data_IF_775852949604
#
_entry.id   IF_775852949604
#
_cell.length_a   1.000
_cell.length_b   1.000
_cell.length_c   1.000
_cell.angle_alpha   90.00
_cell.angle_beta   90.00
_cell.angle_gamma   90.00
#
_symmetry.space_group_name_H-M   'P 1'
#
loop_
_entity.id
_entity.type
_entity.pdbx_description
1 polymer ?
#
# COMPACT_ATOMS: atom_id res chain seq x y z
N UNK A 1 38.31 -30.29 21.29
CA UNK A 1 37.25 -30.30 19.97
C UNK A 1 36.59 -28.95 19.72
N UNK A 2 37.12 -28.33 19.50
CA UNK A 2 36.85 -26.79 18.87
C UNK A 2 35.66 -26.63 18.29
N UNK A 3 34.50 -25.82 19.64
CA UNK A 3 33.18 -25.43 19.47
C UNK A 3 32.96 -24.45 18.03
N UNK A 4 33.24 -24.73 16.55
CA UNK A 4 32.84 -23.94 16.16
C UNK A 4 31.43 -22.66 16.18
N UNK A 5 31.59 -22.01 16.89
CA UNK A 5 30.92 -20.66 17.09
C UNK A 5 30.50 -20.50 15.72
N UNK A 6 28.95 -20.70 15.15
CA UNK A 6 28.60 -20.15 14.12
C UNK A 6 28.07 -18.72 14.14
N UNK A 7 28.98 -17.33 13.85
CA UNK A 7 28.22 -16.02 14.04
C UNK A 7 27.31 -15.78 12.80
N UNK A 8 25.74 -16.02 13.33
CA UNK A 8 25.26 -16.18 11.84
C UNK A 8 24.55 -14.52 11.63
N UNK A 9 25.34 -14.05 10.57
CA UNK A 9 25.43 -12.17 10.40
C UNK A 9 23.78 -12.35 10.26
N UNK A 10 23.22 -11.73 11.06
CA UNK A 10 21.47 -11.37 10.82
C UNK A 10 21.74 -10.27 9.60
N UNK A 11 21.60 -10.41 8.59
CA UNK A 11 21.23 -8.71 8.18
C UNK A 11 19.80 -8.80 8.38
N UNK A 12 19.32 -7.46 8.44
CA UNK A 12 17.88 -6.98 8.00
C UNK A 12 17.59 -7.37 6.55
N UNK A 13 16.83 -7.92 6.87
CA UNK A 13 16.07 -8.43 5.55
C UNK A 13 14.84 -7.22 5.48
N UNK A 14 15.10 -6.30 4.76
CA UNK A 14 14.15 -5.37 4.27
C UNK A 14 13.16 -6.13 3.62
N UNK A 15 12.07 -6.56 3.88
CA UNK A 15 11.22 -7.79 2.94
C UNK A 15 10.02 -6.09 2.64
N UNK A 16 10.25 -5.85 1.37
CA UNK A 16 9.45 -5.11 0.73
C UNK A 16 8.24 -5.80 0.07
N UNK A 17 7.31 -6.01 1.10
CA UNK A 17 6.32 -6.17 0.87
C UNK A 17 5.30 -5.66 0.00
N UNK A 18 5.23 -5.68 -1.49
CA UNK A 18 4.29 -4.43 -2.22
C UNK A 18 2.59 -4.93 -2.07
N UNK A 19 1.88 -4.10 -1.41
CA UNK A 19 0.40 -4.42 -1.06
C UNK A 19 -0.51 -4.42 -2.39
N UNK A 20 -0.14 -5.44 -3.48
CA UNK A 20 -1.23 -5.41 -4.15
C UNK A 20 -2.29 -5.71 -3.71
N UNK A 21 -3.12 -4.76 -4.23
CA UNK A 21 -4.67 -4.54 -4.16
C UNK A 21 -5.75 -4.88 -5.77
N UNK A 22 -6.77 -5.72 -5.59
CA UNK A 22 -7.75 -5.43 -6.54
C UNK A 22 -8.93 -6.11 -5.86
N UNK A 23 -9.93 -5.74 -6.43
CA UNK A 23 -11.58 -6.03 -6.19
C UNK A 23 -12.00 -5.20 -5.24
N UNK A 24 -13.33 -5.81 -4.38
CA UNK A 24 -13.85 -4.65 -3.65
C UNK A 24 -13.41 -4.80 -2.41
N UNK A 25 -13.54 -3.81 -1.76
CA UNK A 25 -13.63 -3.28 -0.32
C UNK A 25 -15.09 -3.18 0.10
N UNK A 26 -15.13 -4.10 0.74
CA UNK A 26 -16.71 -4.83 1.84
C UNK A 26 -16.82 -4.35 2.59
N UNK A 27 -15.44 -3.52 3.60
CA UNK A 27 -15.09 -3.21 4.95
C UNK A 27 -14.42 -2.27 4.94
N UNK A 28 -14.79 -1.07 5.95
CA UNK A 28 -14.14 -0.32 6.21
C UNK A 28 -12.38 -0.80 6.46
N UNK A 29 -11.37 0.09 5.86
CA UNK A 29 -9.71 -0.24 5.90
C UNK A 29 -9.43 1.19 6.13
N UNK A 30 -7.69 0.95 6.79
CA UNK A 30 -7.00 2.01 6.39
C UNK A 30 -5.39 1.80 5.71
N UNK A 31 -5.21 2.18 5.04
CA UNK A 31 -3.92 1.98 3.76
C UNK A 31 -2.89 3.12 4.88
N UNK A 32 -1.84 2.52 5.57
CA UNK A 32 -0.76 2.88 6.01
C UNK A 32 0.26 3.31 5.61
N UNK A 33 1.05 3.74 6.15
CA UNK A 33 2.33 4.24 5.31
C UNK A 33 3.30 3.19 5.66
N UNK A 34 3.11 2.02 6.21
CA UNK A 34 3.84 1.00 6.96
C UNK A 34 3.55 -0.05 5.64
N UNK A 35 2.29 0.11 4.86
CA UNK A 35 2.11 -0.66 3.94
C UNK A 35 2.13 -0.27 2.55
N UNK A 36 3.00 1.31 2.19
CA UNK A 36 2.95 1.46 1.45
C UNK A 36 4.66 1.19 0.79
N UNK A 37 4.38 0.94 -0.33
CA UNK A 37 3.61 1.22 -1.61
C UNK A 37 2.33 -0.28 -2.10
N UNK A 38 1.06 0.95 -2.26
CA UNK A 38 -0.22 -0.23 -2.29
C UNK A 38 -0.29 -0.01 -3.93
N UNK A 39 -0.41 -0.90 -4.98
CA UNK A 39 -0.43 -1.33 -5.77
C UNK A 39 -1.77 -2.46 -6.41
N UNK A 40 -2.35 -0.82 -7.06
CA UNK A 40 -3.58 -1.65 -7.42
C UNK A 40 -3.22 -2.33 -8.74
N UNK A 41 -3.31 -3.63 -8.48
CA UNK A 41 -3.12 -4.31 -9.98
C UNK A 41 -4.41 -4.84 -10.32
N UNK A 42 -5.67 -5.01 -9.93
CA UNK A 42 -6.91 -5.01 -10.65
C UNK A 42 -7.49 -3.52 -10.20
N UNK A 43 -8.75 -3.50 -11.09
CA UNK A 43 -9.84 -2.54 -10.54
C UNK A 43 -9.73 -2.75 -9.15
N UNK A 44 -10.33 -1.71 -8.26
CA UNK A 44 -11.05 -1.79 -6.82
C UNK A 44 -11.88 -0.28 -7.11
N UNK A 45 -13.06 -1.39 -6.42
CA UNK A 45 -14.09 -0.41 -5.68
C UNK A 45 -14.33 -0.73 -3.97
N UNK A 46 -14.36 0.76 -3.87
CA UNK A 46 -14.89 0.73 -2.76
C UNK A 46 -16.70 1.04 -2.46
N UNK A 47 -16.86 0.06 -1.76
CA UNK A 47 -18.56 -0.20 -1.79
C UNK A 47 -19.12 1.09 -0.57
N UNK A 48 -20.38 0.98 -1.58
CA UNK A 48 -21.11 2.06 0.02
C UNK A 48 -21.53 1.43 0.98
N UNK A 49 -21.30 2.32 1.63
CA UNK A 49 -21.22 2.48 3.18
C UNK A 49 -19.72 1.64 3.87
N UNK A 50 -19.12 2.01 3.59
CA UNK A 50 -17.21 1.85 3.28
C UNK A 50 -16.69 2.76 3.44
N UNK A 51 -15.74 2.81 4.62
CA UNK A 51 -15.09 3.97 4.32
C UNK A 51 -13.83 3.60 4.00
N UNK A 52 -12.46 3.88 3.22
CA UNK A 52 -11.18 3.78 2.66
C UNK A 52 -10.45 4.73 3.49
N UNK A 53 -9.62 5.08 4.47
CA UNK A 53 -8.70 6.03 4.48
C UNK A 53 -7.32 5.78 4.21
N UNK A 54 -6.25 6.86 3.95
CA UNK A 54 -5.65 6.40 3.07
C UNK A 54 -4.85 7.98 4.35
N UNK A 55 -3.24 7.24 5.14
CA UNK A 55 -2.55 8.37 5.46
C UNK A 55 -1.93 9.22 4.88
N UNK A 56 -1.41 9.48 5.80
CA UNK A 56 -0.49 10.78 5.16
C UNK A 56 0.77 10.30 4.37
N UNK A 57 1.34 11.02 3.67
CA UNK A 57 2.63 9.88 2.99
C UNK A 57 2.43 8.60 2.24
N UNK A 58 1.33 7.76 2.09
CA UNK A 58 1.06 6.80 1.38
C UNK A 58 1.58 7.07 -0.19
N UNK A 59 1.84 5.88 -0.67
CA UNK A 59 1.83 5.60 -2.40
C UNK A 59 0.96 4.94 -2.48
N UNK A 60 -0.19 5.15 -3.63
CA UNK A 60 -0.85 4.44 -4.55
C UNK A 60 -0.18 4.20 -5.82
N UNK A 61 0.15 3.05 -6.07
CA UNK A 61 0.21 2.79 -7.62
C UNK A 61 -0.56 2.20 -8.41
N UNK A 62 -1.10 2.75 -9.65
CA UNK A 62 -1.92 2.05 -10.32
C UNK A 62 -1.22 1.16 -11.52
N UNK A 63 -1.58 -0.34 -11.41
CA UNK A 63 -1.03 -0.57 -13.10
C UNK A 63 -2.05 -0.34 -14.12
N UNK A 64 -1.52 -1.01 -15.19
CA UNK A 64 -1.94 -0.29 -16.29
C UNK A 64 -3.83 -0.43 -16.53
N UNK A 65 -4.36 0.27 -16.80
CA UNK A 65 -6.03 0.33 -17.14
C UNK A 65 -6.35 -0.29 -15.68
N UNK A 66 -5.95 0.30 -14.65
CA UNK A 66 -6.46 -0.31 -13.70
C UNK A 66 -7.28 0.98 -12.60
N UNK A 67 -7.99 1.50 -12.23
CA UNK A 67 -9.12 2.37 -11.24
C UNK A 67 -9.26 1.83 -9.94
N UNK A 68 -9.19 3.11 -9.29
CA UNK A 68 -10.07 2.97 -7.35
C UNK A 68 -11.30 3.67 -7.95
N UNK A 69 -12.21 2.84 -7.72
CA UNK A 69 -13.65 3.54 -8.07
C UNK A 69 -14.70 3.50 -6.27
N UNK A 70 -14.80 4.76 -6.07
CA UNK A 70 -15.75 4.91 -4.49
C UNK A 70 -16.69 5.45 -5.11
N UNK A 71 -17.96 3.94 -4.47
CA UNK A 71 -19.32 4.36 -3.91
C UNK A 71 -19.78 4.72 -2.92
N UNK A 72 -18.48 4.41 -1.74
CA UNK A 72 -18.65 4.91 -0.48
C UNK A 72 -17.48 5.97 -0.31
N UNK A 73 -16.99 6.28 0.68
CA UNK A 73 -16.13 7.36 1.18
C UNK A 73 -14.81 7.06 1.11
N UNK A 74 -14.22 8.26 0.73
CA UNK A 74 -12.23 8.31 0.79
C UNK A 74 -11.76 9.06 1.23
N UNK A 75 -11.33 8.83 2.84
CA UNK A 75 -10.60 9.68 3.71
C UNK A 75 -9.21 9.85 3.20
N UNK A 76 -8.19 10.69 2.40
CA UNK A 76 -7.03 11.11 1.97
C UNK A 76 -6.75 12.48 2.11
N UNK A 77 -6.13 12.80 4.02
CA UNK A 77 -5.33 13.98 3.84
C UNK A 77 -4.48 13.60 4.35
N UNK A 78 -3.21 14.07 2.85
CA UNK A 78 -1.84 14.19 3.16
C UNK A 78 -1.89 15.88 3.73
N UNK A 79 -0.37 15.93 4.02
CA UNK A 79 0.28 17.10 4.56
C UNK A 79 1.34 17.85 3.79
N UNK A 80 1.61 19.40 4.15
CA UNK A 80 2.65 19.56 3.25
C UNK A 80 3.87 18.87 3.37
N UNK A 81 4.66 18.33 4.20
CA UNK A 81 5.53 17.31 4.77
C UNK A 81 5.13 16.17 3.86
N UNK A 82 4.17 15.65 3.91
CA UNK A 82 3.77 14.16 3.84
C UNK A 82 2.91 13.53 2.98
N UNK A 83 3.29 14.27 1.80
CA UNK A 83 1.72 14.11 0.59
C UNK A 83 1.52 12.43 0.34
N UNK A 84 0.09 12.68 0.07
CA UNK A 84 -0.38 10.83 -0.68
C UNK A 84 -0.29 11.30 -1.55
N UNK A 85 0.68 10.33 -2.59
CA UNK A 85 1.17 10.17 -4.12
C UNK A 85 0.11 9.17 -4.04
N UNK A 86 -0.57 9.28 -6.07
CA UNK A 86 -1.55 8.62 -6.72
C UNK A 86 -0.33 8.46 -7.99
N UNK A 87 0.30 8.06 -8.39
CA UNK A 87 0.96 7.64 -9.44
C UNK A 87 0.63 6.32 -10.26
N UNK A 88 0.90 5.97 -11.87
CA UNK A 88 1.76 4.42 -12.18
C UNK A 88 2.30 3.86 -11.91
N UNK A 89 2.13 2.65 -12.38
CA UNK A 89 3.29 1.98 -11.67
C UNK A 89 4.57 1.63 -12.38
N UNK A 90 4.27 2.46 -13.87
CA UNK A 90 5.54 2.55 -14.85
C UNK A 90 5.78 3.83 -14.12
N UNK A 91 7.55 3.74 -13.86
CA UNK A 91 8.55 4.49 -13.69
C UNK A 91 9.31 5.04 -15.07
N UNK A 92 8.80 6.13 -15.75
CA UNK A 92 9.29 6.80 -17.12
C UNK A 92 10.92 7.11 -16.35
#
# INVERSE_FOLDING_TARGET
MKKLLLILLCLPIFIYSQNSISGVINSNQIWTIAGSPYIVTGSVLVNSGVTLVIEAGVIVKFDFDKFLKIDGELIAQGTSSNKITFTSIKID
#
